data_IF_071205404460
#
_entry.id   IF_071205404460
#
_cell.length_a   1.000
_cell.length_b   1.000
_cell.length_c   1.000
_cell.angle_alpha   90.00
_cell.angle_beta   90.00
_cell.angle_gamma   90.00
#
_symmetry.space_group_name_H-M   'P 1'
#
loop_
_entity.id
_entity.type
_entity.pdbx_description
1 polymer ?
#
# COMPACT_ATOMS: atom_id res chain seq x y z
N UNK A 1 22.71 -13.18 -15.04
CA UNK A 1 21.43 -12.66 -15.54
C UNK A 1 20.99 -13.03 -17.30
N UNK A 2 21.59 -14.14 -17.66
CA UNK A 2 21.57 -14.53 -19.34
C UNK A 2 19.98 -14.41 -19.41
N UNK A 3 18.95 -15.43 -18.74
CA UNK A 3 17.44 -15.25 -18.89
C UNK A 3 16.28 -14.70 -18.04
N UNK A 4 16.94 -13.28 -17.46
CA UNK A 4 16.09 -12.95 -16.66
C UNK A 4 14.66 -11.76 -17.83
N UNK A 5 13.77 -12.12 -17.72
CA UNK A 5 12.90 -11.71 -18.46
C UNK A 5 11.76 -10.94 -17.33
N UNK A 6 11.80 -9.30 -17.30
CA UNK A 6 10.78 -9.03 -16.47
C UNK A 6 9.63 -9.10 -16.71
N UNK A 7 8.79 -9.20 -15.54
CA UNK A 7 6.83 -9.49 -15.68
C UNK A 7 6.36 -8.12 -16.49
N UNK A 8 5.66 -8.46 -17.02
CA UNK A 8 5.05 -7.29 -17.47
C UNK A 8 3.99 -6.81 -16.52
N UNK A 9 3.95 -5.63 -16.15
CA UNK A 9 3.03 -4.85 -15.15
C UNK A 9 1.24 -4.94 -15.77
N UNK A 10 0.70 -5.53 -15.36
CA UNK A 10 -0.65 -5.57 -15.96
C UNK A 10 -1.96 -4.44 -15.74
N UNK A 11 -1.60 -3.80 -14.03
CA UNK A 11 -2.70 -2.97 -13.26
C UNK A 11 -1.42 -1.87 -12.89
N UNK A 12 -1.76 -0.38 -13.00
CA UNK A 12 -1.44 0.35 -11.58
C UNK A 12 -1.62 -0.08 -10.53
N UNK A 13 -1.61 0.28 -9.28
CA UNK A 13 -1.92 0.18 -8.15
C UNK A 13 -1.23 1.51 -7.28
N UNK A 14 -2.02 1.90 -7.19
CA UNK A 14 -2.45 3.32 -6.12
C UNK A 14 -1.70 2.80 -4.73
N UNK A 15 -1.24 4.19 -4.01
CA UNK A 15 -1.25 3.89 -2.28
C UNK A 15 -2.68 3.39 -1.78
N UNK A 16 -3.51 4.34 -1.70
CA UNK A 16 -4.84 3.62 -1.64
C UNK A 16 -5.30 1.87 -1.97
N UNK A 17 -4.98 2.03 -3.04
CA UNK A 17 -5.12 0.10 -3.62
C UNK A 17 -4.00 -0.89 -2.90
N UNK A 18 -3.11 -0.02 -2.67
CA UNK A 18 -2.18 -1.05 -1.60
C UNK A 18 -2.39 -1.51 -0.27
N UNK A 19 -3.00 -0.30 0.50
CA UNK A 19 -3.68 -0.29 1.37
C UNK A 19 -5.19 -1.00 1.43
N UNK A 20 -5.75 -1.12 0.59
CA UNK A 20 -7.21 -1.69 0.73
C UNK A 20 -6.86 -3.00 0.01
N UNK A 21 -6.01 -3.61 -0.22
CA UNK A 21 -5.50 -5.27 -1.12
C UNK A 21 -4.55 -5.82 0.60
N UNK A 22 -3.98 -5.36 1.13
CA UNK A 22 -3.12 -5.46 2.57
C UNK A 22 -4.51 -5.83 3.25
N UNK A 23 -5.39 -5.34 3.33
CA UNK A 23 -6.28 -5.38 5.02
C UNK A 23 -7.14 -6.25 4.20
N UNK A 24 -7.51 -6.05 2.73
CA UNK A 24 -8.48 -7.70 2.91
C UNK A 24 -8.13 -8.49 2.33
N UNK A 25 -6.45 -9.02 1.89
CA UNK A 25 -5.67 -10.26 2.21
C UNK A 25 -5.99 -10.70 3.34
N UNK A 26 -5.78 -9.99 4.42
CA UNK A 26 -5.73 -10.66 6.02
C UNK A 26 -7.85 -10.26 7.02
N UNK A 27 -8.54 -10.17 5.80
CA UNK A 27 -9.77 -10.18 5.91
C UNK A 27 -10.65 -9.43 6.89
N UNK A 28 -9.90 -8.63 6.87
CA UNK A 28 -10.21 -7.24 8.33
C UNK A 28 -11.49 -6.20 7.42
N UNK A 29 -12.43 -5.75 7.87
CA UNK A 29 -13.37 -4.87 7.44
C UNK A 29 -12.61 -3.36 7.91
N UNK A 30 -12.83 -2.39 7.21
CA UNK A 30 -12.30 -1.05 7.25
C UNK A 30 -12.95 -0.51 8.89
N UNK A 31 -13.94 -0.74 9.29
CA UNK A 31 -14.15 -0.84 10.42
C UNK A 31 -13.45 -1.36 11.58
N UNK A 32 -12.45 -2.76 10.98
CA UNK A 32 -12.01 -3.31 11.97
C UNK A 32 -10.77 -2.80 12.31
N UNK A 33 -9.90 -2.56 10.96
CA UNK A 33 -8.83 -2.05 10.51
C UNK A 33 -8.73 -0.58 11.65
N UNK A 34 -10.04 0.07 11.30
CA UNK A 34 -10.05 1.68 12.12
C UNK A 34 -10.36 1.11 13.95
N UNK A 35 -10.84 0.16 14.48
CA UNK A 35 -10.43 -0.35 15.77
C UNK A 35 -9.01 -0.29 15.99
N UNK A 36 -8.27 -0.76 14.96
CA UNK A 36 -7.06 -1.54 15.11
C UNK A 36 -6.07 -0.40 15.50
N UNK A 37 -6.35 0.75 14.20
CA UNK A 37 -5.26 1.86 14.09
C UNK A 37 -6.05 3.16 15.14
N UNK A 38 -7.46 3.25 15.66
CA UNK A 38 -7.19 4.88 16.11
C UNK A 38 -8.02 5.44 14.67
N UNK A 39 -7.48 5.12 13.70
CA UNK A 39 -7.71 5.55 12.30
C UNK A 39 -9.37 5.91 11.95
N UNK A 40 -10.48 7.23 12.19
CA UNK A 40 -12.09 6.97 11.66
C UNK A 40 -12.00 5.97 10.60
N UNK A 41 -13.11 5.32 10.45
CA UNK A 41 -13.39 4.29 9.05
C UNK A 41 -13.86 5.25 7.93
N UNK A 42 -14.31 6.43 8.13
CA UNK A 42 -14.46 7.60 6.84
C UNK A 42 -12.70 7.75 6.47
N UNK A 43 -11.72 8.01 7.54
CA UNK A 43 -10.37 8.26 6.78
C UNK A 43 -10.04 6.81 6.19
N UNK A 44 -10.02 6.15 6.63
CA UNK A 44 -9.62 4.63 5.98
C UNK A 44 -10.35 4.61 4.77
N UNK A 45 -11.49 5.03 4.50
CA UNK A 45 -11.94 4.78 3.29
C UNK A 45 -11.35 5.96 2.00
N UNK A 46 -11.14 7.46 3.02
CA UNK A 46 -10.82 8.73 1.84
C UNK A 46 -9.17 7.86 1.50
N UNK A 47 -8.75 7.28 2.05
CA UNK A 47 -7.22 6.51 1.85
C UNK A 47 -7.48 6.16 0.31
N UNK A 48 -8.24 4.41 0.71
CA UNK A 48 -8.25 3.85 0.23
C UNK A 48 -9.29 4.01 -0.93
N UNK A 49 -9.83 5.43 -1.40
CA UNK A 49 -10.23 5.54 -2.54
C UNK A 49 -9.41 7.03 -3.07
N UNK A 50 -8.40 6.89 -2.49
CA UNK A 50 -7.01 8.11 -2.98
C UNK A 50 -7.88 9.87 -2.88
N UNK A 51 -8.87 10.19 -2.07
CA UNK A 51 -9.61 11.11 -1.58
C UNK A 51 -8.36 11.97 -0.35
N UNK A 52 -7.71 11.14 0.21
CA UNK A 52 -6.60 11.96 1.21
C UNK A 52 -5.05 11.27 0.93
N UNK A 53 -4.46 12.04 0.63
CA UNK A 53 -2.75 11.38 0.66
C UNK A 53 -2.24 10.79 2.18
N UNK A 54 -1.85 9.62 1.83
CA UNK A 54 -1.44 8.40 3.07
C UNK A 54 0.22 9.23 3.54
N UNK A 55 0.07 9.98 5.10
CA UNK A 55 1.42 10.78 5.12
C UNK A 55 2.34 9.32 6.13
N UNK A 56 3.55 9.64 6.41
CA UNK A 56 4.41 9.00 6.40
C UNK A 56 3.74 8.24 7.96
N UNK A 57 3.55 9.07 8.94
CA UNK A 57 3.34 8.73 10.30
C UNK A 57 1.64 7.74 10.19
N UNK A 58 0.69 8.07 9.03
CA UNK A 58 -0.41 7.04 9.04
C UNK A 58 -0.14 5.87 8.36
N UNK A 59 1.20 5.86 7.41
CA UNK A 59 1.50 4.59 7.01
C UNK A 59 2.31 4.03 7.81
N UNK A 60 2.89 4.26 9.05
CA UNK A 60 3.70 3.73 10.42
C UNK A 60 2.52 3.13 11.13
N UNK A 61 1.63 3.59 11.88
CA UNK A 61 0.21 3.38 12.18
C UNK A 61 -0.51 2.31 11.72
N UNK A 62 -0.90 2.13 10.02
CA UNK A 62 -1.10 1.19 8.94
C UNK A 62 -0.61 0.20 9.29
N UNK A 63 0.78 0.27 8.77
CA UNK A 63 1.60 -1.16 8.41
C UNK A 63 1.82 -1.76 10.02
N UNK A 64 1.82 -0.90 11.08
CA UNK A 64 2.10 -1.95 12.07
C UNK A 64 0.56 -2.55 12.66
N UNK A 65 -0.57 -2.15 12.20
CA UNK A 65 -1.78 -2.43 12.28
C UNK A 65 -1.69 -4.05 11.00
N UNK A 66 -1.35 -3.29 10.16
CA UNK A 66 -1.59 -4.95 8.98
C UNK A 66 -0.47 -5.63 8.69
N UNK A 67 0.43 -5.67 9.75
CA UNK A 67 1.84 -6.38 9.95
C UNK A 67 2.52 -6.43 8.90
N UNK A 68 2.99 -5.36 8.50
CA UNK A 68 3.75 -4.87 7.07
C UNK A 68 4.59 -4.06 7.18
N UNK A 69 5.72 -3.83 6.49
CA UNK A 69 6.36 -2.33 6.36
C UNK A 69 5.82 -1.49 5.58
N UNK A 70 5.71 -0.29 6.20
CA UNK A 70 5.33 1.04 5.79
C UNK A 70 5.68 0.92 4.07
N UNK A 71 7.01 0.96 3.72
CA UNK A 71 7.37 0.91 2.45
C UNK A 71 6.14 0.00 1.32
N UNK A 72 5.80 -1.16 1.92
CA UNK A 72 4.95 -1.88 0.76
C UNK A 72 3.89 -1.01 0.79
N UNK A 73 3.44 -0.01 1.41
CA UNK A 73 1.60 0.91 1.82
C UNK A 73 2.05 2.05 0.21
N UNK A 74 3.20 2.57 0.79
CA UNK A 74 3.20 4.09 0.16
C UNK A 74 4.25 3.91 -1.37
N UNK A 75 5.10 2.72 -1.65
CA UNK A 75 5.70 2.32 -2.50
C UNK A 75 5.23 0.96 -3.60
N UNK A 76 4.06 1.31 -4.05
CA UNK A 76 2.97 0.37 -4.74
C UNK A 76 3.77 0.00 -6.23
N UNK A 77 4.93 -0.36 -6.68
CA UNK A 77 5.71 -0.81 -7.62
C UNK A 77 6.54 0.69 -8.09
N UNK A 78 7.09 0.65 -6.55
CA UNK A 78 8.52 1.12 -6.91
C UNK A 78 9.68 0.51 -7.71
N UNK A 79 9.94 1.15 -8.93
CA UNK A 79 10.94 0.38 -9.42
C UNK A 79 12.44 1.23 -9.77
N UNK A 80 13.27 0.79 -8.76
CA UNK A 80 15.10 0.97 -8.98
C UNK A 80 15.16 1.24 -10.65
N UNK A 81 15.73 2.59 -10.68
CA UNK A 81 15.82 2.67 -12.17
C UNK A 81 17.09 2.11 -12.26
N UNK A 82 17.19 1.63 -13.64
CA UNK A 82 18.77 1.14 -14.00
C UNK A 82 19.43 2.59 -14.80
N UNK A 83 20.46 2.58 -13.91
CA UNK A 83 21.66 3.00 -14.11
C UNK A 83 22.68 2.72 -15.51
N UNK A 84 21.94 1.17 -15.33
CA UNK A 84 23.21 1.03 -16.45
C UNK A 84 22.02 0.36 -17.75
N UNK A 85 21.20 1.13 -18.59
CA UNK A 85 20.47 1.27 -19.77
C UNK A 85 21.11 2.54 -20.92
N UNK A 86 22.34 2.33 -21.30
CA UNK A 86 23.09 2.95 -21.76
C UNK A 86 24.29 3.68 -21.55
#
# INVERSE_FOLDING_TARGET
MKDYRKAKKSIDISVGDSVRIIRELQDLSQNKLAELTGIPQSTLSAIENNHVRLGVERAKVLAKALNCHPAVLVFPGWEIENENAA
#
